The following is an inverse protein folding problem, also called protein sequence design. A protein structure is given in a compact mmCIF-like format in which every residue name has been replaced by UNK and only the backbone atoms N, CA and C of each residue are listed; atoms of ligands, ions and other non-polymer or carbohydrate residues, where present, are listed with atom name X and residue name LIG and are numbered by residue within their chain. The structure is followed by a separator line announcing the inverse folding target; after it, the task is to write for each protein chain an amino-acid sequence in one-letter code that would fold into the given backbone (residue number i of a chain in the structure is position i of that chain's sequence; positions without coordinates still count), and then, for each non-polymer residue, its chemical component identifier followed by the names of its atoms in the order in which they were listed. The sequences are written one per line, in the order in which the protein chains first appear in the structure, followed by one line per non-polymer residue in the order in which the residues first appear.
data_IF_203269124423
#
_entry.id   IF_203269124423
#
_cell.length_a   1.000
_cell.length_b   1.000
_cell.length_c   1.000
_cell.angle_alpha   90.00
_cell.angle_beta   90.00
_cell.angle_gamma   90.00
#
_symmetry.space_group_name_H-M   'P 1'
#
loop_
_entity.id
_entity.type
_entity.pdbx_description
1 polymer ?
#
# COMPACT_ATOMS: atom_id res chain seq x y z
N UNK A 1 -21.15 0.58 -6.47
CA UNK A 1 -19.76 1.06 -5.83
C UNK A 1 -18.88 0.03 -5.30
N UNK A 2 -19.84 -1.40 -5.19
CA UNK A 2 -19.40 -2.61 -5.16
C UNK A 2 -18.87 -2.95 -6.15
N UNK A 3 -18.82 -2.71 -7.39
CA UNK A 3 -18.71 -3.31 -8.66
C UNK A 3 -16.94 -3.07 -9.09
N UNK A 4 -16.85 -1.65 -8.54
CA UNK A 4 -15.39 -1.13 -8.66
C UNK A 4 -13.64 -1.34 -8.52
N UNK A 5 -14.12 -2.23 -7.21
CA UNK A 5 -12.87 -2.53 -6.69
C UNK A 5 -13.25 -4.14 -6.95
N UNK A 6 -13.83 -4.84 -7.47
CA UNK A 6 -14.28 -6.34 -7.93
C UNK A 6 -13.61 -6.20 -9.41
N UNK A 7 -14.09 -5.11 -9.96
CA UNK A 7 -13.61 -5.05 -11.60
C UNK A 7 -11.87 -4.57 -11.56
N UNK A 8 -11.02 -4.03 -10.92
CA UNK A 8 -9.85 -3.60 -11.47
C UNK A 8 -8.55 -5.27 -10.51
N UNK A 9 -9.66 -6.21 -10.16
CA UNK A 9 -8.79 -7.24 -10.31
C UNK A 9 -9.27 -8.24 -11.28
N UNK A 10 -10.25 -8.19 -11.80
CA UNK A 10 -10.96 -9.12 -12.73
C UNK A 10 -10.38 -9.54 -13.98
N UNK A 11 -9.94 -8.44 -14.26
CA UNK A 11 -9.09 -8.10 -15.87
C UNK A 11 -7.93 -8.98 -16.10
N UNK A 12 -7.44 -9.53 -15.46
CA UNK A 12 -5.83 -10.51 -15.30
C UNK A 12 -4.56 -9.40 -15.11
N UNK A 13 -4.50 -8.09 -15.64
CA UNK A 13 -3.82 -7.24 -15.10
C UNK A 13 -3.88 -6.94 -13.80
N UNK A 14 -2.60 -6.19 -13.57
CA UNK A 14 -2.24 -5.27 -12.22
C UNK A 14 -3.14 -4.09 -12.00
N UNK A 15 -3.93 -3.63 -11.02
CA UNK A 15 -4.72 -2.46 -10.76
C UNK A 15 -3.34 -1.40 -11.16
N UNK A 16 -4.25 -0.47 -11.63
CA UNK A 16 -3.86 1.14 -11.73
C UNK A 16 -2.60 1.57 -10.24
N UNK A 17 -1.60 2.04 -10.48
CA UNK A 17 -0.98 2.22 -9.57
C UNK A 17 -1.65 3.77 -9.24
N UNK A 18 -1.28 4.27 -7.64
CA UNK A 18 -1.85 5.37 -7.26
C UNK A 18 -0.46 5.93 -6.70
N UNK A 19 -0.43 7.59 -6.47
CA UNK A 19 0.60 8.05 -6.30
C UNK A 19 1.46 7.60 -4.53
N UNK A 20 2.28 7.88 -4.07
CA UNK A 20 2.73 7.49 -2.76
C UNK A 20 2.82 8.58 -1.89
N UNK A 21 1.45 8.60 -1.19
CA UNK A 21 0.78 9.93 -0.42
C UNK A 21 -0.15 9.11 0.28
N UNK A 22 -0.38 9.94 1.59
CA UNK A 22 -1.20 9.47 2.98
C UNK A 22 -2.42 9.96 2.30
N UNK A 23 -2.95 11.11 1.28
CA UNK A 23 -3.93 12.04 0.65
C UNK A 23 -4.11 10.39 -0.54
N UNK A 24 -3.84 9.74 -0.93
CA UNK A 24 -4.28 8.89 -1.43
C UNK A 24 -4.52 7.35 -0.58
N UNK A 25 -4.79 7.37 0.18
CA UNK A 25 -4.95 6.25 1.45
C UNK A 25 -6.42 6.28 1.53
N UNK A 26 -7.65 5.44 1.63
CA UNK A 26 -8.78 5.22 2.43
C UNK A 26 -8.69 4.86 2.78
N UNK A 27 -9.48 5.21 4.39
CA UNK A 27 -9.67 4.58 5.24
C UNK A 27 -10.74 3.21 5.04
N UNK A 28 -11.45 2.90 3.76
CA UNK A 28 -12.26 1.61 3.77
C UNK A 28 -11.31 1.05 2.58
N UNK A 29 -9.79 1.36 2.65
CA UNK A 29 -8.95 0.40 1.36
C UNK A 29 -8.24 -0.28 1.67
N UNK A 30 -7.37 -1.14 0.95
CA UNK A 30 -5.87 -2.04 0.91
C UNK A 30 -5.39 -2.07 0.17
N UNK A 31 -4.49 -1.89 0.46
CA UNK A 31 -2.98 -0.89 -0.65
C UNK A 31 -1.97 -1.84 -0.10
N UNK A 32 -1.36 -2.18 -1.45
CA UNK A 32 0.28 -2.74 -1.73
C UNK A 32 1.07 -1.76 -1.98
N UNK A 33 2.16 -2.08 -1.18
CA UNK A 33 3.17 -0.97 -1.62
C UNK A 33 4.64 -1.91 -1.69
N UNK A 34 5.39 -1.85 -3.02
CA UNK A 34 6.37 -2.70 -3.43
C UNK A 34 7.64 -1.31 -3.30
N UNK A 35 9.04 -1.80 -2.21
CA UNK A 35 10.13 -1.13 -2.60
C UNK A 35 11.18 -1.66 -3.35
N UNK A 36 11.01 -2.85 -3.62
CA UNK A 36 12.10 -3.59 -4.37
C UNK A 36 12.77 -4.76 -3.36
N UNK A 37 12.45 -4.31 -1.57
CA UNK A 37 13.45 -5.12 -1.06
C UNK A 37 12.08 -5.72 0.13
N UNK A 38 10.95 -4.92 0.01
CA UNK A 38 9.65 -5.05 1.21
C UNK A 38 8.57 -5.41 0.26
N UNK A 39 7.71 -5.93 0.78
CA UNK A 39 6.26 -5.71 0.11
C UNK A 39 5.04 -5.25 1.84
N UNK A 40 4.22 -4.64 1.18
CA UNK A 40 3.72 -3.92 2.30
C UNK A 40 2.56 -4.23 1.96
N UNK A 41 1.44 -4.57 2.96
CA UNK A 41 -0.12 -4.77 2.67
C UNK A 41 -0.51 -3.30 3.65
N UNK A 42 -0.97 -2.72 3.83
CA UNK A 42 -1.37 -1.71 4.28
C UNK A 42 -3.13 -2.15 4.29
N UNK A 43 -4.15 -1.60 5.63
CA UNK A 43 -4.79 -2.32 6.04
C UNK A 43 -5.63 -0.93 6.49
N UNK A 44 -6.77 -0.31 6.06
CA UNK A 44 -7.74 0.72 6.65
C UNK A 44 -8.30 0.11 7.88
N UNK A 45 -8.46 1.15 8.53
CA UNK A 45 -9.44 1.18 9.67
C UNK A 45 -11.24 0.92 9.34
N UNK A 46 -11.32 1.24 8.56
CA UNK A 46 -13.19 0.91 7.95
C UNK A 46 -12.95 0.07 6.93
N UNK A 47 -12.25 -0.74 6.70
CA UNK A 47 -12.01 -1.51 5.56
C UNK A 47 -13.46 -3.03 6.31
N UNK A 48 -14.40 -3.13 4.85
CA UNK A 48 -15.76 -3.82 4.94
C UNK A 48 -15.04 -5.17 5.56
N UNK A 49 -15.78 -5.71 6.35
CA UNK A 49 -15.90 -7.02 6.77
C UNK A 49 -15.98 -8.11 5.50
N UNK A 50 -16.27 -7.63 4.83
CA UNK A 50 -16.07 -9.31 3.49
C UNK A 50 -14.75 -8.61 2.92
N UNK A 51 -14.61 -7.56 2.65
CA UNK A 51 -12.97 -7.93 2.49
C UNK A 51 -11.75 -8.35 2.91
N UNK A 52 -12.22 -8.07 4.55
CA UNK A 52 -11.22 -8.63 5.60
C UNK A 52 -11.23 -10.04 5.67
N UNK A 53 -12.83 -10.84 5.48
CA UNK A 53 -12.60 -12.49 5.23
C UNK A 53 -12.44 -12.95 4.39
N UNK A 54 -12.40 -12.14 3.01
CA UNK A 54 -11.79 -12.76 1.95
C UNK A 54 -10.14 -12.95 1.81
N UNK A 55 -9.45 -11.48 2.11
CA UNK A 55 -7.71 -11.68 2.17
C UNK A 55 -7.75 -12.64 3.67
N UNK A 56 -8.00 -12.46 4.71
CA UNK A 56 -7.73 -12.50 6.29
C UNK A 56 -7.85 -13.79 7.00
N UNK A 57 -9.58 -13.64 6.55
CA UNK A 57 -10.44 -15.04 7.30
C UNK A 57 -10.98 -14.45 8.27
N UNK A 58 -10.85 -13.23 8.83
CA UNK A 58 -10.99 -12.71 9.95
C UNK A 58 -12.64 -11.83 9.53
N UNK A 59 -13.20 -11.68 10.74
CA UNK A 59 -14.58 -10.76 10.83
C UNK A 59 -14.21 -9.26 10.91
N UNK A 60 -13.16 -9.04 11.95
CA UNK A 60 -12.75 -7.74 11.78
C UNK A 60 -11.26 -6.98 11.70
N UNK A 61 -11.32 -5.83 11.67
CA UNK A 61 -9.72 -5.24 11.85
C UNK A 61 -8.95 -5.88 12.74
N UNK A 62 -9.47 -6.02 14.30
CA UNK A 62 -8.93 -6.03 15.62
C UNK A 62 -8.23 -7.24 15.78
N UNK A 63 -8.60 -8.10 14.73
CA UNK A 63 -8.27 -9.33 14.81
C UNK A 63 -7.46 -9.92 13.73
N UNK A 64 -6.96 -8.51 12.83
CA UNK A 64 -5.91 -9.51 11.71
C UNK A 64 -4.84 -9.44 12.71
N UNK A 65 -3.63 -10.77 12.33
CA UNK A 65 -2.55 -10.51 12.43
C UNK A 65 -1.71 -10.03 12.00
N UNK A 66 -0.97 -8.87 12.38
CA UNK A 66 0.03 -7.77 11.92
C UNK A 66 1.45 -8.94 12.30
N UNK A 67 1.85 -9.79 12.66
CA UNK A 67 2.70 -10.56 12.13
C UNK A 67 2.80 -11.55 10.94
N UNK A 68 1.59 -11.53 10.49
CA UNK A 68 2.00 -12.10 8.72
C UNK A 68 2.68 -11.75 8.27
N UNK A 69 3.45 -13.28 7.65
CA UNK A 69 5.13 -12.67 6.25
C UNK A 69 3.89 -13.55 5.07
N UNK A 70 2.77 -13.99 5.19
CA UNK A 70 2.39 -14.10 4.45
C UNK A 70 0.37 -14.76 4.08
N UNK A 71 0.07 -14.29 3.39
CA UNK A 71 -1.29 -14.44 3.18
C UNK A 71 -2.02 -16.13 3.36
N UNK A 72 -2.76 -16.01 4.19
CA UNK A 72 -3.67 -17.13 3.97
C UNK A 72 -4.13 -17.73 3.04
N UNK A 73 -4.32 -18.96 2.70
CA UNK A 73 -4.84 -19.99 1.79
C UNK A 73 -6.10 -19.60 1.66
N UNK A 74 -7.03 -18.70 0.77
CA UNK A 74 -8.45 -18.79 1.24
C UNK A 74 -9.24 -19.38 -0.40
N UNK A 75 -10.22 -19.79 -0.57
CA UNK A 75 -10.92 -20.71 -1.54
C UNK A 75 -12.00 -19.35 -1.97
N UNK A 76 -11.37 -18.26 -2.24
CA UNK A 76 -12.25 -17.34 -2.79
C UNK A 76 -11.53 -16.81 -4.47
N UNK A 77 -12.22 -15.96 -5.37
CA UNK A 77 -10.98 -15.14 -6.17
C UNK A 77 -10.17 -14.15 -5.78
N UNK A 78 -10.73 -13.15 -4.66
CA UNK A 78 -9.78 -11.94 -4.23
C UNK A 78 -8.67 -12.26 -3.88
N UNK A 79 -8.47 -13.37 -2.50
CA UNK A 79 -6.97 -14.08 -2.57
C UNK A 79 -6.51 -14.70 -3.15
N UNK A 80 -7.37 -15.44 -4.37
CA UNK A 80 -6.29 -16.20 -5.04
C UNK A 80 -5.89 -14.81 -6.15
N UNK A 81 -5.91 -13.66 -6.45
CA UNK A 81 -5.67 -12.74 -6.97
C UNK A 81 -4.73 -12.23 -6.62
N UNK A 82 -4.95 -11.84 -5.25
CA UNK A 82 -3.80 -11.02 -4.71
C UNK A 82 -2.85 -11.84 -4.25
N UNK A 83 -2.61 -13.26 -4.17
CA UNK A 83 -1.81 -13.33 -4.16
C UNK A 83 -1.26 -13.79 -5.17
N UNK A 84 -1.64 -14.33 -6.16
CA UNK A 84 -0.96 -13.92 -7.52
C UNK A 84 -0.19 -12.43 -8.00
N UNK A 85 -0.70 -11.12 -7.20
CA UNK A 85 -0.04 -10.17 -7.70
C UNK A 85 0.87 -10.43 -6.46
N UNK A 86 1.20 -10.63 -5.66
CA UNK A 86 2.16 -10.95 -4.54
C UNK A 86 3.41 -11.60 -5.25
N UNK A 87 3.14 -13.14 -5.44
CA UNK A 87 3.84 -13.44 -6.53
C UNK A 87 4.65 -13.13 -7.37
N UNK A 88 3.74 -12.41 -8.71
CA UNK A 88 4.14 -11.50 -9.60
C UNK A 88 5.27 -10.73 -9.40
N UNK A 89 5.19 -9.83 -7.91
CA UNK A 89 6.13 -8.79 -7.57
C UNK A 89 7.03 -9.42 -7.24
N UNK A 90 7.52 -10.55 -6.71
CA UNK A 90 8.52 -11.26 -6.22
C UNK A 90 8.85 -12.30 -7.12
N UNK A 91 8.42 -12.53 -8.11
CA UNK A 91 9.27 -13.20 -9.41
C UNK A 91 10.21 -12.05 -10.22
N UNK A 92 9.80 -10.98 -10.32
CA UNK A 92 10.77 -9.83 -11.10
C UNK A 92 12.01 -9.54 -10.06
N UNK A 93 12.61 -10.06 -8.84
CA UNK A 93 13.09 -9.21 -7.93
C UNK A 93 14.38 -10.78 -7.97
N UNK A 94 15.51 -10.31 -7.72
CA UNK A 94 16.41 -11.64 -7.47
C UNK A 94 16.28 -12.11 -5.39
N UNK A 95 16.07 -11.16 -4.95
CA UNK A 95 15.72 -11.52 -3.47
C UNK A 95 14.49 -11.81 -2.84
N UNK A 96 14.02 -12.34 -2.40
CA UNK A 96 12.85 -12.43 -1.77
C UNK A 96 11.94 -11.48 -0.78
N UNK A 97 11.05 -10.55 -1.49
CA UNK A 97 10.45 -9.62 -0.65
C UNK A 97 8.95 -10.11 0.37
N UNK A 98 9.97 -9.80 1.47
CA UNK A 98 8.81 -10.54 2.57
C UNK A 98 7.64 -9.39 2.88
N UNK A 99 6.85 -9.88 3.02
CA UNK A 99 5.40 -9.34 3.18
C UNK A 99 5.45 -8.63 4.52
N UNK A 100 4.74 -7.56 4.61
CA UNK A 100 4.26 -6.75 5.97
C UNK A 100 2.81 -6.18 6.00
N UNK A 101 1.82 -6.75 7.22
CA UNK A 101 0.85 -6.23 7.14
C UNK A 101 0.77 -5.32 8.25
N UNK A 102 0.66 -4.75 7.74
CA UNK A 102 0.29 -2.77 8.11
C UNK A 102 -1.25 -2.50 8.33
N UNK A 103 -1.13 -1.87 9.91
CA UNK A 103 -2.71 -1.89 10.09
C UNK A 103 -2.72 -0.38 10.81
N UNK A 104 -3.50 0.25 9.81
CA UNK A 104 -3.83 2.09 10.09
C UNK A 104 -3.99 2.00 11.49
N UNK A 105 -3.56 3.27 11.99
CA UNK A 105 -3.03 3.25 13.56
C UNK A 105 -2.20 2.85 14.25
N UNK A 106 -1.60 1.43 13.43
CA UNK A 106 -0.47 0.72 13.96
C UNK A 106 0.52 1.00 14.29
N UNK A 107 1.71 0.71 15.14
CA UNK A 107 3.06 1.15 15.60
C UNK A 107 3.85 1.13 13.95
N UNK A 108 3.54 -0.06 13.01
CA UNK A 108 4.17 -0.71 11.77
C UNK A 108 4.02 0.43 10.69
N UNK A 109 2.35 1.33 10.83
CA UNK A 109 2.57 2.07 9.71
C UNK A 109 3.13 3.46 9.83
N UNK A 110 3.87 4.09 11.08
CA UNK A 110 5.04 4.13 10.95
C UNK A 110 6.18 4.61 10.10
N UNK A 111 6.39 3.26 9.86
CA UNK A 111 7.13 3.01 8.99
C UNK A 111 6.71 2.95 7.42
N UNK A 112 5.70 2.00 7.30
CA UNK A 112 5.32 2.50 6.15
C UNK A 112 4.69 4.13 5.37
N UNK A 113 4.85 4.93 6.31
CA UNK A 113 4.61 6.21 6.17
C UNK A 113 5.93 6.87 5.27
N UNK A 114 7.41 6.27 5.89
CA UNK A 114 8.67 6.56 5.59
C UNK A 114 8.58 6.04 3.54
N UNK A 115 7.86 5.25 3.18
CA UNK A 115 7.70 5.23 1.87
C UNK A 115 6.84 6.31 0.89
N UNK A 116 5.92 6.76 1.94
CA UNK A 116 4.78 7.76 0.75
C UNK A 116 5.80 9.16 0.86
N UNK A 117 6.45 8.92 -0.39
CA UNK A 117 7.59 9.59 -0.75
C UNK A 117 7.41 11.28 -1.04
N UNK A 118 6.00 11.33 -1.36
CA UNK A 118 5.11 12.68 -1.80
C UNK A 118 5.00 13.51 -0.48
N UNK A 119 4.71 13.24 0.66
CA UNK A 119 4.64 13.81 1.74
C UNK A 119 5.41 13.91 2.80
N UNK A 120 5.34 14.74 3.40
CA UNK A 120 6.48 15.65 4.60
C UNK A 120 6.94 14.10 4.95
N UNK A 121 8.58 14.27 5.20
CA UNK A 121 8.76 13.33 6.02
C UNK A 121 8.97 13.57 7.79
N UNK A 122 8.23 12.35 8.53
CA UNK A 122 8.86 13.30 9.94
C UNK A 122 10.19 13.62 10.39
N UNK A 123 11.18 13.53 9.45
CA UNK A 123 12.55 13.68 10.27
C UNK A 123 12.35 14.98 9.64
N UNK A 124 11.39 16.04 9.22
CA UNK A 124 11.92 17.28 8.49
C UNK A 124 12.19 17.63 7.33
N UNK A 125 11.92 16.32 6.61
CA UNK A 125 12.17 16.56 4.68
C UNK A 125 10.92 17.18 4.22
N UNK A 126 11.39 18.00 3.29
CA UNK A 126 9.83 18.22 2.28
C UNK A 126 9.36 17.48 1.62
N UNK A 127 8.34 18.11 1.25
CA UNK A 127 7.13 17.21 0.37
C UNK A 127 7.71 17.60 -0.96
N UNK A 128 6.93 16.63 -1.86
CA UNK A 128 7.22 16.96 -3.11
C UNK A 128 6.48 18.24 -3.45
N UNK A 129 5.66 19.09 -3.43
CA UNK A 129 5.10 20.32 -3.46
C UNK A 129 6.19 21.68 -2.93
N UNK A 130 7.13 21.22 -1.51
CA UNK A 130 7.53 22.19 -0.95
C UNK A 130 9.05 21.91 -1.81
N UNK A 131 9.74 20.87 -2.18
CA UNK A 131 10.54 20.75 -2.89
C UNK A 131 10.57 21.57 -4.53
N UNK A 132 9.42 20.99 -5.15
CA UNK A 132 9.08 22.56 -6.35
C UNK A 132 9.00 23.38 -6.28
N UNK A 133 8.59 23.66 -5.17
CA UNK A 133 8.70 25.24 -4.97
C UNK A 133 10.07 26.04 -4.46
N UNK A 134 10.65 24.92 -3.81
CA UNK A 134 11.85 25.67 -3.63
C UNK A 134 12.67 25.48 -4.93
N UNK A 135 12.67 24.57 -5.50
CA UNK A 135 13.59 24.43 -7.02
C UNK A 135 13.16 25.19 -8.15
N UNK A 136 11.70 26.16 -7.99
CA UNK A 136 11.31 27.12 -8.88
C UNK A 136 12.30 28.32 -8.62
N UNK A 137 12.72 28.15 -7.22
CA UNK A 137 12.75 29.62 -6.25
C UNK A 137 14.97 29.15 -6.81
N UNK A 138 15.34 28.40 -6.35
CA UNK A 138 16.39 28.69 -6.79
C UNK A 138 16.69 29.13 -8.31
N UNK A 139 16.40 28.25 -8.60
CA UNK A 139 16.29 28.40 -10.48
C UNK A 139 15.97 29.69 -11.07
N UNK A 140 15.25 30.36 -10.59
CA UNK A 140 14.82 32.26 -10.61
C UNK A 140 16.11 32.77 -9.86
N UNK A 141 16.33 32.47 -9.24
CA UNK A 141 18.01 33.40 -8.39
C UNK A 141 19.00 32.88 -9.74
N UNK A 142 19.20 31.88 -9.95
CA UNK A 142 20.36 31.44 -10.69
C UNK A 142 20.49 32.26 -12.38
N UNK A 143 19.07 32.72 -12.55
CA UNK A 143 18.68 33.21 -14.35
C UNK A 143 18.30 34.80 -14.15
N UNK A 144 18.06 35.23 -12.50
CA UNK A 144 18.22 36.77 -12.79
C UNK A 144 19.46 37.79 -12.57
#
# INVERSE_FOLDING_TARGET
MMDDLTMKLESGSLPVAVRDSEERLSKGGVYILETGLHLFLWVGASVQQELLLNIFGTPSFGQIDSSLTSLPVLDNPFSQRLREIIDSFRAQRSRYMKLMVVKQEDRAELIFRHFLVEDKSASGGASYVDFLCHMHKEIRQLLS
#
